data_IF_619409242534
#
_entry.id   IF_619409242534
#
_cell.length_a   1.000
_cell.length_b   1.000
_cell.length_c   1.000
_cell.angle_alpha   90.00
_cell.angle_beta   90.00
_cell.angle_gamma   90.00
#
_symmetry.space_group_name_H-M   'P 1'
#
loop_
_entity.id
_entity.type
_entity.pdbx_description
1 polymer ?
#
# COMPACT_ATOMS: atom_id res chain seq x y z
N UNK A 1 -11.59 -0.24 -12.73
CA UNK A 1 -11.56 0.66 -11.18
C UNK A 1 -12.24 2.01 -11.20
N UNK A 2 -13.39 1.60 -10.29
CA UNK A 2 -14.24 3.09 -10.10
C UNK A 2 -14.04 4.65 -9.58
N UNK A 3 -14.32 5.76 -10.36
CA UNK A 3 -13.70 6.76 -10.00
C UNK A 3 -13.03 6.77 -8.28
N UNK A 4 -13.80 6.61 -7.76
CA UNK A 4 -14.01 6.69 -6.14
C UNK A 4 -12.54 6.12 -5.65
N UNK A 5 -12.29 5.35 -6.11
CA UNK A 5 -11.30 4.09 -6.08
C UNK A 5 -9.89 5.21 -6.49
N UNK A 6 -9.85 5.93 -7.43
CA UNK A 6 -8.74 6.96 -7.44
C UNK A 6 -8.35 7.81 -6.67
N UNK A 7 -9.14 8.48 -6.13
CA UNK A 7 -9.04 9.69 -5.23
C UNK A 7 -8.30 8.58 -3.98
N UNK A 8 -8.90 7.84 -3.03
CA UNK A 8 -8.74 7.01 -2.13
C UNK A 8 -7.06 6.70 -2.39
N UNK A 9 -6.42 6.05 -3.32
CA UNK A 9 -5.05 5.63 -4.20
C UNK A 9 -4.28 6.97 -3.94
N UNK A 10 -4.70 8.07 -4.78
CA UNK A 10 -3.89 9.46 -4.62
C UNK A 10 -3.62 10.06 -3.39
N UNK A 11 -4.76 9.82 -2.55
CA UNK A 11 -4.17 10.07 -1.07
C UNK A 11 -3.12 9.09 -0.53
N UNK A 12 -3.69 7.76 -0.32
CA UNK A 12 -2.90 7.20 0.00
C UNK A 12 -0.93 7.23 -0.72
N UNK A 13 -1.06 7.58 -2.06
CA UNK A 13 0.17 7.58 -2.51
C UNK A 13 1.22 8.82 -2.07
N UNK A 14 0.01 10.01 -2.12
CA UNK A 14 0.54 11.34 -1.75
C UNK A 14 0.82 11.13 -0.03
N UNK A 15 0.85 10.45 0.44
CA UNK A 15 1.28 10.21 1.82
C UNK A 15 2.22 9.62 2.17
N UNK A 16 2.16 8.25 1.07
CA UNK A 16 3.32 7.58 1.43
C UNK A 16 4.74 8.31 0.78
N UNK A 17 4.56 9.42 -0.40
CA UNK A 17 5.85 10.29 -0.40
C UNK A 17 6.13 11.14 0.53
N UNK A 18 5.57 11.12 1.56
CA UNK A 18 5.89 12.00 2.96
C UNK A 18 6.96 10.96 4.04
N UNK A 19 7.01 9.85 3.54
CA UNK A 19 7.69 8.39 4.78
C UNK A 19 9.02 8.53 4.40
N UNK A 20 9.42 8.15 5.36
CA UNK A 20 11.06 8.03 5.58
C UNK A 20 11.54 6.83 5.64
N UNK A 21 12.89 6.41 4.88
CA UNK A 21 13.23 5.22 5.03
C UNK A 21 12.98 4.28 6.43
N UNK A 22 12.72 4.76 7.58
CA UNK A 22 12.63 4.23 8.48
C UNK A 22 11.31 3.90 9.04
N UNK A 23 10.02 4.55 8.32
CA UNK A 23 9.04 4.53 8.00
C UNK A 23 8.64 3.07 7.56
N UNK A 24 9.58 3.02 6.80
CA UNK A 24 9.34 1.85 6.00
C UNK A 24 10.06 0.45 6.39
N UNK A 25 11.15 0.32 6.47
CA UNK A 25 11.88 -0.51 7.71
C UNK A 25 10.57 -0.73 9.02
N UNK A 26 9.55 -0.05 9.42
CA UNK A 26 8.80 0.11 10.62
C UNK A 26 7.57 -0.62 10.05
N UNK A 27 7.03 -0.58 8.44
CA UNK A 27 6.35 -0.63 8.03
C UNK A 27 6.56 -2.52 7.40
N UNK A 28 7.71 -2.66 6.77
CA UNK A 28 8.36 -4.04 6.46
C UNK A 28 8.31 -5.01 7.89
N UNK A 29 8.84 -4.80 8.97
CA UNK A 29 8.72 -5.16 10.23
C UNK A 29 7.07 -5.68 10.35
N UNK A 30 6.19 -4.64 10.83
CA UNK A 30 5.10 -4.74 10.68
C UNK A 30 4.16 -5.74 9.85
N UNK A 31 4.41 -5.68 8.41
CA UNK A 31 3.74 -6.97 7.26
C UNK A 31 4.65 -7.84 7.89
N UNK A 32 5.46 -8.67 7.97
CA UNK A 32 5.80 -9.45 8.47
C UNK A 32 5.33 -9.97 9.59
N UNK A 33 5.16 -9.43 10.70
CA UNK A 33 4.51 -10.03 12.08
C UNK A 33 2.97 -9.95 11.72
N UNK A 34 2.39 -9.48 11.09
CA UNK A 34 1.02 -10.21 10.33
C UNK A 34 0.98 -11.61 9.97
N UNK A 35 1.79 -11.86 9.20
CA UNK A 35 2.21 -13.51 9.04
C UNK A 35 2.10 -13.40 7.44
N UNK A 36 2.96 -14.29 6.77
CA UNK A 36 2.70 -14.80 5.17
C UNK A 36 1.42 -15.19 5.08
N UNK A 37 0.75 -16.07 5.61
CA UNK A 37 -0.49 -16.60 5.63
C UNK A 37 -1.70 -15.44 5.20
N UNK A 38 -1.58 -15.00 6.54
CA UNK A 38 -3.03 -14.21 6.17
C UNK A 38 -3.16 -12.72 4.94
N UNK A 39 -1.51 -11.99 5.26
CA UNK A 39 -1.40 -11.65 3.38
C UNK A 39 -1.85 -12.11 2.60
N UNK A 40 -1.46 -12.87 2.11
CA UNK A 40 -1.45 -13.99 0.99
C UNK A 40 -3.19 -14.21 0.91
N UNK A 41 -3.57 -14.24 1.41
CA UNK A 41 -5.14 -14.84 1.70
C UNK A 41 -5.89 -13.25 1.01
N UNK A 42 -5.59 -12.16 2.12
CA UNK A 42 -6.30 -10.83 1.28
C UNK A 42 -6.03 -10.47 0.16
N UNK A 43 -4.61 -10.51 -0.10
CA UNK A 43 -4.20 -10.23 -1.45
C UNK A 43 -5.08 -11.24 -2.40
N UNK A 44 -5.18 -12.44 -2.30
CA UNK A 44 -5.56 -12.91 -3.23
C UNK A 44 -7.41 -12.80 -3.57
N UNK A 45 -7.58 -12.77 -2.38
CA UNK A 45 -9.20 -11.64 -2.40
C UNK A 45 -9.54 -10.75 -2.68
N UNK A 46 -8.44 -9.89 -2.99
CA UNK A 46 -8.15 -8.73 -3.71
C UNK A 46 -8.01 -8.64 -5.23
N UNK A 47 -8.22 -9.34 -5.86
CA UNK A 47 -7.60 -9.77 -7.37
C UNK A 47 -7.97 -8.78 -8.11
N UNK A 48 -7.24 -8.16 -8.92
CA UNK A 48 -6.89 -7.59 -10.56
C UNK A 48 -6.73 -8.34 -11.41
N UNK A 49 -7.53 -7.67 -12.39
CA UNK A 49 -6.88 -7.89 -13.95
C UNK A 49 -5.22 -8.04 -13.89
N UNK A 50 -4.76 -8.14 -15.35
CA UNK A 50 -3.35 -8.08 -15.45
C UNK A 50 -3.19 -6.64 -15.74
N UNK A 51 -3.99 -6.01 -16.65
CA UNK A 51 -3.95 -4.89 -17.18
C UNK A 51 -4.27 -3.43 -16.03
N UNK A 52 -4.97 -3.74 -15.17
CA UNK A 52 -5.57 -3.15 -13.53
C UNK A 52 -4.26 -3.56 -12.89
N UNK A 53 -3.55 -4.48 -12.77
CA UNK A 53 -2.54 -4.65 -12.08
C UNK A 53 -1.11 -4.19 -12.47
N UNK A 54 -0.99 -4.20 -13.47
CA UNK A 54 0.11 -3.06 -14.91
C UNK A 54 0.01 -1.78 -14.51
N UNK A 55 -1.53 -0.90 -14.36
CA UNK A 55 -1.58 0.66 -14.00
C UNK A 55 -1.53 0.42 -12.35
N UNK A 56 -1.88 -0.45 -11.44
CA UNK A 56 -1.51 0.07 -10.31
C UNK A 56 -0.28 0.11 -9.97
N UNK A 57 0.50 -1.14 -10.63
CA UNK A 57 2.03 -0.87 -10.41
C UNK A 57 3.11 0.09 -11.05
N UNK A 58 2.77 0.34 -12.15
CA UNK A 58 3.35 1.71 -12.84
C UNK A 58 2.59 3.21 -11.78
N UNK A 59 1.56 3.17 -10.97
CA UNK A 59 1.26 4.39 -10.44
C UNK A 59 2.14 4.01 -8.43
N UNK A 60 1.99 3.17 -8.80
CA UNK A 60 3.14 2.74 -7.23
C UNK A 60 4.65 3.55 -7.65
N UNK A 61 5.00 2.53 -8.71
CA UNK A 61 6.69 2.86 -8.87
C UNK A 61 6.68 4.59 -9.32
N UNK A 62 5.98 5.30 -10.37
CA UNK A 62 5.87 6.60 -10.38
C UNK A 62 5.72 7.62 -8.95
N UNK A 63 5.03 7.10 -8.13
CA UNK A 63 5.04 7.66 -6.72
C UNK A 63 6.53 7.66 -5.82
N UNK A 64 7.33 6.53 -6.16
CA UNK A 64 8.39 6.21 -5.58
C UNK A 64 9.65 7.24 -6.90
N UNK A 65 9.38 7.32 -7.62
CA UNK A 65 10.56 8.49 -8.57
C UNK A 65 10.93 9.63 -7.76
N UNK A 66 10.20 10.21 -7.14
CA UNK A 66 10.95 11.47 -6.19
C UNK A 66 11.50 11.09 -5.09
N UNK A 67 11.52 9.95 -4.36
CA UNK A 67 12.19 9.37 -3.44
C UNK A 67 13.42 8.28 -3.29
N UNK A 68 13.31 7.86 -5.00
CA UNK A 68 14.56 7.16 -5.15
C UNK A 68 16.08 7.39 -4.30
N UNK A 69 16.92 8.77 -4.47
CA UNK A 69 17.70 8.84 -3.70
C UNK A 69 17.73 8.86 -2.47
N UNK A 70 16.48 8.89 -2.06
CA UNK A 70 16.64 8.89 -0.30
C UNK A 70 16.63 7.86 -0.08
N UNK A 71 16.08 6.49 -0.67
CA UNK A 71 15.97 5.58 -0.10
C UNK A 71 17.10 4.83 -0.79
N UNK A 72 17.72 5.14 -1.86
CA UNK A 72 18.92 4.69 -1.91
C UNK A 72 20.37 4.88 -1.27
N UNK A 73 20.17 6.28 -0.68
CA UNK A 73 21.10 6.80 0.26
C UNK A 73 20.88 6.22 1.87
N UNK A 74 20.05 5.35 2.29
CA UNK A 74 19.71 4.95 3.40
C UNK A 74 19.67 3.17 3.13
N UNK A 75 20.81 2.49 3.99
CA UNK A 75 20.71 1.14 3.23
C UNK A 75 19.84 0.40 4.49
N UNK A 76 19.57 0.82 5.57
CA UNK A 76 18.15 0.39 6.12
C UNK A 76 16.49 -0.09 5.55
N UNK A 77 16.49 1.26 4.54
CA UNK A 77 15.27 0.70 3.56
C UNK A 77 15.91 -0.13 2.40
N UNK A 78 14.87 -1.17 1.93
CA UNK A 78 15.48 -1.59 0.72
C UNK A 78 13.94 -1.05 -0.19
N UNK A 79 14.67 -0.20 -1.13
CA UNK A 79 14.20 -0.07 -2.38
C UNK A 79 12.60 -1.13 -2.70
N UNK A 80 12.90 -2.22 -2.76
CA UNK A 80 12.38 -2.98 -3.41
C UNK A 80 11.34 -3.74 -2.71
N UNK A 81 11.82 -3.84 -1.23
CA UNK A 81 10.37 -3.99 -0.35
C UNK A 81 9.35 -2.90 0.00
N UNK A 82 10.09 -1.74 0.08
CA UNK A 82 9.14 -0.45 0.35
C UNK A 82 8.12 -0.32 -0.92
N UNK A 83 8.26 -0.69 -2.18
CA UNK A 83 7.62 -0.70 -3.23
C UNK A 83 6.44 -1.83 -3.49
N UNK A 84 7.14 -3.32 -3.03
CA UNK A 84 6.49 -4.48 -2.86
C UNK A 84 4.92 -4.34 -1.36
N UNK A 85 5.29 -3.65 -0.66
CA UNK A 85 5.06 -3.78 0.83
C UNK A 85 3.58 -2.06 -0.05
N UNK A 86 3.87 -1.14 -0.50
CA UNK A 86 3.14 0.03 -1.21
C UNK A 86 2.23 -0.63 -1.69
N UNK A 87 2.52 -1.74 -2.85
CA UNK A 87 1.66 -2.58 -3.63
C UNK A 87 0.91 -3.00 -3.63
N UNK A 88 1.28 -3.91 -2.01
CA UNK A 88 0.38 -4.83 -1.24
C UNK A 88 -0.94 -3.86 -0.74
N UNK A 89 -0.61 -2.65 0.08
CA UNK A 89 -1.37 -1.98 0.64
C UNK A 89 -2.19 -0.91 -0.05
N UNK A 90 -1.61 -0.55 -1.72
CA UNK A 90 -2.79 -0.08 -2.67
C UNK A 90 -3.46 -1.28 -3.12
N UNK A 91 -3.31 -2.19 -3.33
CA UNK A 91 -4.21 -2.76 -3.65
C UNK A 91 -5.62 -3.15 -2.34
N UNK A 92 -5.25 -3.44 -1.07
CA UNK A 92 -6.41 -3.28 -0.23
C UNK A 92 -6.92 -1.82 -0.99
N UNK A 93 -6.33 -0.35 -1.29
CA UNK A 93 -7.39 0.33 -1.20
C UNK A 93 -8.24 0.18 -2.22
N UNK A 94 -7.30 -0.05 -3.66
CA UNK A 94 -8.50 -0.52 -4.83
C UNK A 94 -9.41 -1.06 -4.48
N UNK A 95 -9.03 -2.38 -4.32
CA UNK A 95 -9.95 -3.30 -4.10
C UNK A 95 -11.01 -3.29 -2.49
N UNK A 96 -11.09 -2.40 -2.32
CA UNK A 96 -11.59 -2.22 -0.42
C UNK A 96 -12.70 -2.83 -0.68
N UNK A 97 -13.88 -2.48 -1.55
CA UNK A 97 -15.21 -3.02 -1.54
C UNK A 97 -15.39 -4.22 -2.07
N UNK A 98 -14.08 -5.79 -2.13
CA UNK A 98 -14.35 -7.06 -2.31
C UNK A 98 -13.64 -7.43 -1.72
N UNK A 99 -12.97 -6.99 -0.39
CA UNK A 99 -12.31 -7.30 1.06
C UNK A 99 -13.17 -7.52 1.67
N UNK A 100 -12.67 -8.53 3.05
CA UNK A 100 -13.84 -8.37 4.41
C UNK A 100 -13.03 -7.07 5.48
N UNK A 101 -13.63 -6.76 6.01
CA UNK A 101 -12.85 -5.42 6.94
C UNK A 101 -11.32 -6.17 7.52
N UNK A 102 -11.25 -7.27 7.79
CA UNK A 102 -10.21 -8.23 8.65
C UNK A 102 -8.96 -8.32 7.36
N UNK A 103 -9.59 -8.71 6.25
CA UNK A 103 -8.58 -8.69 5.13
C UNK A 103 -7.81 -7.28 4.46
N UNK A 104 -9.03 -6.05 4.28
CA UNK A 104 -8.79 -4.42 3.98
C UNK A 104 -7.88 -4.12 5.14
N UNK A 105 -7.43 -4.04 6.44
CA UNK A 105 -7.17 -4.10 7.67
C UNK A 105 -5.68 -4.68 7.59
N UNK A 106 -5.76 -5.91 7.22
CA UNK A 106 -4.34 -6.74 6.97
C UNK A 106 -3.62 -6.45 6.44
N UNK A 107 -4.11 -5.66 5.04
CA UNK A 107 -3.22 -4.96 3.61
C UNK A 107 -2.71 -3.36 4.44
N UNK A 108 -3.76 -2.57 5.06
CA UNK A 108 -3.34 -1.19 5.23
C UNK A 108 -2.58 -1.17 6.74
N UNK A 109 -3.00 -1.62 7.55
CA UNK A 109 -2.46 -1.53 9.15
C UNK A 109 -1.00 -1.03 8.93
N UNK A 110 -0.26 -1.71 8.54
CA UNK A 110 1.55 -1.41 8.87
C UNK A 110 1.60 -0.37 7.80
N UNK A 111 0.68 0.89 7.26
CA UNK A 111 1.21 2.19 6.84
C UNK A 111 -0.07 2.78 7.39
N UNK A 112 -0.66 2.60 8.34
CA UNK A 112 -1.65 3.45 9.18
C UNK A 112 -0.88 3.64 10.21
N UNK A 113 0.39 2.76 11.07
CA UNK A 113 1.23 2.64 12.05
C UNK A 113 2.36 3.52 11.89
N UNK A 114 2.52 4.07 10.66
CA UNK A 114 3.26 5.04 10.05
C UNK A 114 2.85 5.75 9.94
N UNK A 115 1.42 6.49 10.27
CA UNK A 115 0.91 7.61 9.74
C UNK A 115 0.31 7.85 8.36
N UNK A 116 0.43 7.18 7.46
CA UNK A 116 -0.11 7.15 5.95
C UNK A 116 -1.71 7.27 5.92
N UNK A 117 -2.15 8.26 5.19
CA UNK A 117 -3.71 8.74 5.16
C UNK A 117 -3.86 7.55 4.12
N UNK A 118 -4.29 6.48 4.58
CA UNK A 118 -5.08 5.20 4.36
C UNK A 118 -6.39 5.18 4.14
N UNK A 119 -7.39 4.89 3.52
CA UNK A 119 -9.02 5.02 3.96
C UNK A 119 -9.44 4.26 4.46
N UNK A 120 -9.99 4.84 5.82
CA UNK A 120 -11.08 3.97 6.56
C UNK A 120 -11.97 2.99 6.27
N UNK A 121 -11.44 1.75 6.89
CA UNK A 121 -13.40 0.76 6.54
C UNK A 121 -14.29 1.46 6.84
N UNK A 122 -15.69 1.30 5.92
CA UNK A 122 -16.86 1.98 6.23
C UNK A 122 -16.88 3.74 6.10
N UNK A 123 -15.72 4.45 5.72
CA UNK A 123 -15.96 5.80 5.22
C UNK A 123 -16.38 5.71 3.91
N UNK A 124 -17.38 5.47 3.22
CA UNK A 124 -17.91 6.07 1.64
C UNK A 124 -17.32 7.43 1.63
N UNK A 125 -17.34 7.98 0.40
CA UNK A 125 -16.65 8.93 -0.38
C UNK A 125 -17.71 10.11 -0.03
N UNK A 126 -18.24 11.61 1.12
CA UNK A 126 -18.90 12.33 0.85
C UNK A 126 -18.80 13.00 -0.66
#
# INVERSE_FOLDING_TARGET
MTVSDNHGLDRFLASVQKLTPADFTEVSERALATGASARTSARKAAKLSAAERSALDKRVRDAFVPMHEQLEADPSADLHDAIMDTMTAALGVVQRTKLSEEQYETLIRPFLAVGADVPIWGSDPV
#
